data_IF_742262593160
#
_entry.id   IF_742262593160
#
_cell.length_a   1.000
_cell.length_b   1.000
_cell.length_c   1.000
_cell.angle_alpha   90.00
_cell.angle_beta   90.00
_cell.angle_gamma   90.00
#
_symmetry.space_group_name_H-M   'P 1'
#
loop_
_entity.id
_entity.type
_entity.pdbx_description
1 polymer ?
#
# COMPACT_ATOMS: atom_id res chain seq x y z
N UNK A 1 45.93 53.38 -45.88
CA UNK A 1 45.02 53.70 -46.81
C UNK A 1 43.85 52.71 -47.26
N UNK A 2 42.65 53.06 -46.78
CA UNK A 2 41.84 52.26 -46.60
C UNK A 2 41.37 51.51 -47.77
N UNK A 3 40.80 50.41 -47.68
CA UNK A 3 39.54 49.48 -48.59
C UNK A 3 38.54 48.37 -47.45
N UNK A 4 37.96 49.49 -46.88
CA UNK A 4 36.40 48.90 -46.50
C UNK A 4 35.96 47.28 -46.29
N UNK A 5 35.07 47.24 -44.97
CA UNK A 5 34.43 46.17 -44.22
C UNK A 5 33.02 45.80 -44.72
N UNK A 6 32.82 47.13 -45.98
CA UNK A 6 31.47 47.00 -46.42
C UNK A 6 30.84 46.32 -47.02
N UNK A 7 31.76 46.08 -47.94
CA UNK A 7 31.56 44.75 -49.10
C UNK A 7 30.77 43.26 -48.33
N UNK A 8 31.15 42.93 -47.71
CA UNK A 8 30.67 41.29 -47.54
C UNK A 8 29.14 41.14 -46.80
N UNK A 9 29.04 42.57 -45.87
CA UNK A 9 27.94 42.93 -45.39
C UNK A 9 26.83 42.98 -46.38
N UNK A 10 27.22 43.50 -47.45
CA UNK A 10 25.82 43.81 -47.99
C UNK A 10 25.57 42.51 -49.36
N UNK A 11 26.62 41.59 -49.43
CA UNK A 11 26.77 40.45 -50.35
C UNK A 11 25.73 39.59 -49.10
N UNK A 12 25.82 39.07 -48.13
CA UNK A 12 24.76 38.24 -47.18
C UNK A 12 23.44 38.96 -47.68
N UNK A 13 23.50 39.92 -47.25
CA UNK A 13 21.94 41.35 -46.85
C UNK A 13 21.48 41.05 -48.56
N UNK A 14 21.88 40.96 -49.81
CA UNK A 14 21.73 41.02 -50.84
C UNK A 14 21.37 39.60 -51.16
N UNK A 15 21.85 38.34 -50.87
CA UNK A 15 21.59 37.44 -51.06
C UNK A 15 20.20 36.33 -50.33
N UNK A 16 20.23 37.09 -48.72
CA UNK A 16 18.79 37.05 -48.40
C UNK A 16 18.14 38.07 -48.41
N UNK A 17 17.89 38.73 -49.07
CA UNK A 17 16.95 39.68 -50.13
C UNK A 17 16.44 39.20 -50.99
N UNK A 18 17.20 38.18 -51.87
CA UNK A 18 16.56 37.43 -53.16
C UNK A 18 16.38 36.34 -52.84
N UNK A 19 16.34 35.80 -51.62
CA UNK A 19 16.27 34.37 -51.09
C UNK A 19 14.25 34.18 -50.58
N UNK A 20 14.72 35.85 -50.17
CA UNK A 20 12.99 35.90 -49.65
C UNK A 20 11.87 36.45 -50.23
N UNK A 21 12.77 36.70 -51.77
CA UNK A 21 12.08 37.50 -52.76
C UNK A 21 11.44 36.02 -53.88
N UNK A 22 12.31 34.84 -53.60
CA UNK A 22 11.99 33.69 -54.32
C UNK A 22 10.47 33.03 -53.68
N UNK A 23 9.46 32.45 -54.78
CA UNK A 23 8.66 31.81 -54.58
C UNK A 23 8.60 30.39 -53.76
N UNK A 24 9.97 29.90 -53.93
CA UNK A 24 10.22 28.81 -53.54
C UNK A 24 10.41 28.54 -52.16
N UNK A 25 11.56 29.95 -51.85
CA UNK A 25 11.88 29.80 -50.13
C UNK A 25 10.49 30.09 -49.65
N UNK A 26 9.42 30.84 -49.84
CA UNK A 26 7.96 30.59 -48.97
C UNK A 26 7.27 29.41 -49.00
N UNK A 27 7.40 28.78 -50.19
CA UNK A 27 6.30 27.23 -50.17
C UNK A 27 7.27 25.98 -49.36
N UNK A 28 9.00 26.29 -48.76
CA UNK A 28 9.25 25.94 -47.90
C UNK A 28 9.27 26.18 -46.53
N UNK A 29 8.92 27.18 -46.60
CA UNK A 29 8.64 28.33 -44.94
C UNK A 29 7.15 27.15 -44.60
N UNK A 30 6.23 27.55 -45.62
CA UNK A 30 4.98 27.44 -45.60
C UNK A 30 5.07 25.64 -44.95
N UNK A 31 5.34 24.62 -46.09
CA UNK A 31 5.54 23.41 -46.13
C UNK A 31 6.20 22.88 -44.43
N UNK A 32 7.45 23.26 -44.10
CA UNK A 32 7.59 23.10 -42.76
C UNK A 32 6.99 23.75 -41.45
N UNK A 33 6.36 24.94 -41.67
CA UNK A 33 5.43 25.83 -40.42
C UNK A 33 3.75 24.39 -40.64
N UNK A 34 3.65 24.30 -41.76
CA UNK A 34 2.54 23.38 -41.99
C UNK A 34 2.49 21.97 -40.91
N UNK A 35 4.01 21.30 -41.68
CA UNK A 35 4.06 19.73 -41.11
C UNK A 35 4.03 20.12 -39.24
N UNK A 36 5.05 21.01 -39.07
CA UNK A 36 4.69 21.51 -37.52
C UNK A 36 3.45 21.64 -36.81
N UNK A 37 2.59 22.37 -37.28
CA UNK A 37 1.15 22.72 -36.84
C UNK A 37 0.29 21.37 -37.12
N UNK A 38 0.83 20.42 -38.08
CA UNK A 38 0.01 18.64 -37.77
C UNK A 38 0.61 17.98 -36.85
N UNK A 39 1.70 18.09 -36.44
CA UNK A 39 2.06 17.39 -35.65
C UNK A 39 1.99 17.68 -34.34
N UNK A 40 1.76 19.35 -34.09
CA UNK A 40 1.40 19.66 -32.99
C UNK A 40 0.02 19.70 -32.23
N UNK A 41 -0.49 19.77 -33.52
CA UNK A 41 -2.41 19.10 -33.48
C UNK A 41 -2.52 18.10 -33.21
N UNK A 42 -2.00 16.79 -33.49
CA UNK A 42 -2.80 15.51 -33.78
C UNK A 42 -1.71 15.19 -32.18
N UNK A 43 -0.81 15.69 -31.52
CA UNK A 43 -0.25 15.55 -30.51
C UNK A 43 -1.40 16.02 -29.64
N UNK A 44 -1.97 17.33 -29.10
CA UNK A 44 -2.73 17.84 -28.72
C UNK A 44 -3.99 16.76 -28.75
N UNK A 45 -4.56 16.61 -30.09
CA UNK A 45 -6.01 16.14 -29.63
C UNK A 45 -5.94 14.80 -28.83
N UNK A 46 -4.73 14.06 -28.78
CA UNK A 46 -4.43 12.77 -28.49
C UNK A 46 -4.13 13.03 -26.59
N UNK A 47 -3.13 14.01 -26.39
CA UNK A 47 -2.88 14.18 -25.10
C UNK A 47 -3.49 14.84 -24.01
N UNK A 48 -4.58 15.83 -25.03
CA UNK A 48 -5.75 17.25 -23.80
C UNK A 48 -7.13 16.39 -24.78
N UNK A 49 -8.16 15.45 -24.07
CA UNK A 49 -9.25 16.03 -24.89
C UNK A 49 -10.12 16.98 -24.65
N UNK A 50 -9.88 17.85 -23.67
CA UNK A 50 -10.28 19.33 -23.57
C UNK A 50 -10.47 20.18 -24.49
N UNK A 51 -9.12 19.64 -25.29
CA UNK A 51 -8.54 20.73 -26.17
C UNK A 51 -8.69 20.06 -27.76
N UNK A 52 -9.88 19.08 -27.44
CA UNK A 52 -9.97 18.29 -29.04
C UNK A 52 -10.47 19.47 -29.65
N UNK A 53 -11.14 19.94 -29.68
CA UNK A 53 -11.66 21.02 -30.90
C UNK A 53 -10.85 22.24 -31.20
N UNK A 54 -9.83 22.54 -30.39
CA UNK A 54 -9.11 23.70 -31.12
C UNK A 54 -7.79 23.02 -31.58
N UNK A 55 -7.54 21.44 -31.00
CA UNK A 55 -6.54 20.97 -32.39
C UNK A 55 -6.87 20.39 -33.32
N UNK A 56 -7.97 20.23 -33.74
CA UNK A 56 -8.48 20.01 -35.07
C UNK A 56 -8.46 21.08 -35.97
N UNK A 57 -8.45 22.17 -35.63
CA UNK A 57 -8.33 23.83 -36.11
C UNK A 57 -6.98 23.54 -36.32
N UNK A 58 -5.98 23.41 -35.59
CA UNK A 58 -4.37 23.34 -35.99
C UNK A 58 -4.10 22.67 -37.22
N UNK A 59 -4.94 21.08 -36.68
CA UNK A 59 -4.27 20.40 -37.92
C UNK A 59 -4.75 20.69 -39.18
N UNK A 60 -6.18 21.36 -39.53
CA UNK A 60 -6.95 21.76 -40.42
C UNK A 60 -5.87 23.24 -41.46
N UNK A 61 -5.35 23.38 -40.29
CA UNK A 61 -4.76 24.71 -40.90
C UNK A 61 -3.46 24.38 -41.25
N UNK A 62 -3.03 23.51 -40.41
CA UNK A 62 -1.28 22.93 -41.05
C UNK A 62 -1.33 21.94 -42.25
N UNK A 63 -2.39 21.38 -42.57
CA UNK A 63 -2.85 20.29 -43.84
C UNK A 63 -2.93 21.83 -44.89
N UNK A 64 -3.93 22.28 -44.77
CA UNK A 64 -3.84 23.40 -45.28
C UNK A 64 -2.52 24.47 -46.20
N UNK A 65 -1.79 24.60 -45.03
CA UNK A 65 -0.17 25.15 -45.23
C UNK A 65 0.76 24.09 -46.37
N UNK A 66 0.83 22.79 -45.54
CA UNK A 66 1.12 21.50 -46.34
C UNK A 66 0.99 21.55 -48.19
N UNK A 67 -0.67 22.06 -48.12
CA UNK A 67 -1.24 21.81 -49.86
C UNK A 67 -0.85 22.74 -50.29
N UNK A 68 -1.17 24.04 -49.89
CA UNK A 68 -0.60 25.09 -50.19
C UNK A 68 1.15 25.10 -50.39
N UNK A 69 1.81 24.68 -49.46
CA UNK A 69 3.43 24.62 -49.96
C UNK A 69 3.40 23.97 -51.53
N UNK A 70 2.61 22.97 -51.47
CA UNK A 70 2.77 21.73 -52.54
C UNK A 70 2.59 21.89 -53.80
N UNK A 71 1.59 23.33 -53.69
CA UNK A 71 0.90 24.06 -55.35
C UNK A 71 1.97 24.85 -55.68
N UNK A 72 2.16 25.52 -54.54
CA UNK A 72 3.62 26.97 -55.13
C UNK A 72 4.55 26.86 -55.52
N UNK A 73 5.14 25.66 -55.05
CA UNK A 73 6.37 24.90 -55.59
C UNK A 73 6.69 23.44 -55.83
N UNK A 74 6.42 22.58 -56.89
CA UNK A 74 6.67 21.46 -56.69
C UNK A 74 8.06 20.99 -56.99
N UNK A 75 8.38 21.79 -58.13
CA UNK A 75 9.95 21.80 -58.58
C UNK A 75 10.90 21.93 -57.43
N UNK A 76 10.88 22.80 -56.18
CA UNK A 76 11.76 23.01 -55.57
C UNK A 76 11.89 22.00 -54.00
N UNK A 77 10.62 21.54 -54.05
CA UNK A 77 9.83 20.52 -53.35
C UNK A 77 10.98 18.73 -53.75
N UNK A 78 10.69 18.71 -54.78
CA UNK A 78 11.42 17.77 -55.56
C UNK A 78 13.08 17.88 -55.25
N UNK A 79 13.60 19.36 -55.83
CA UNK A 79 14.81 19.30 -56.08
C UNK A 79 15.28 19.35 -54.13
N UNK A 80 14.99 19.80 -53.44
CA UNK A 80 15.41 19.81 -52.19
C UNK A 80 15.09 18.11 -51.23
N UNK A 81 13.86 17.22 -51.57
CA UNK A 81 13.98 15.66 -51.30
C UNK A 81 15.20 15.15 -52.11
N UNK A 82 16.07 15.68 -53.37
CA UNK A 82 17.21 14.78 -53.53
C UNK A 82 17.99 15.04 -53.63
N UNK A 83 18.32 16.67 -52.97
CA UNK A 83 19.74 16.92 -53.06
C UNK A 83 20.35 16.81 -51.75
N UNK A 84 22.01 16.33 -51.64
CA UNK A 84 22.51 16.12 -50.44
C UNK A 84 22.32 17.03 -49.07
N UNK A 85 21.63 18.14 -49.31
CA UNK A 85 21.62 18.91 -48.28
C UNK A 85 20.22 19.03 -48.16
N UNK A 86 18.94 18.13 -48.21
CA UNK A 86 17.64 17.47 -48.34
C UNK A 86 17.40 16.38 -47.37
N UNK A 87 18.62 15.44 -47.95
CA UNK A 87 18.78 14.48 -46.94
C UNK A 87 18.99 14.33 -45.09
N UNK A 88 19.34 15.67 -44.60
CA UNK A 88 19.61 16.23 -43.02
C UNK A 88 18.33 16.75 -42.72
N UNK A 89 17.59 17.87 -43.35
CA UNK A 89 15.87 18.22 -43.20
C UNK A 89 15.20 16.71 -43.11
N UNK A 90 15.32 15.98 -44.07
CA UNK A 90 14.73 14.22 -43.94
C UNK A 90 14.99 13.78 -42.72
N UNK A 91 15.93 13.65 -42.50
CA UNK A 91 16.60 13.26 -41.29
C UNK A 91 16.38 13.95 -39.74
N UNK A 92 15.86 15.25 -40.11
CA UNK A 92 15.01 16.12 -38.73
C UNK A 92 13.79 16.17 -38.54
N UNK A 93 13.19 15.87 -39.83
CA UNK A 93 11.61 15.74 -39.68
C UNK A 93 11.61 14.17 -39.54
N UNK A 94 12.08 13.37 -40.10
CA UNK A 94 12.02 11.53 -39.54
C UNK A 94 12.11 11.37 -38.16
N UNK A 95 12.95 12.11 -36.92
CA UNK A 95 13.17 12.14 -35.93
C UNK A 95 12.27 12.86 -35.00
N UNK A 96 11.69 13.84 -35.52
CA UNK A 96 10.77 15.05 -34.79
C UNK A 96 9.27 13.88 -35.34
N UNK A 97 9.23 13.67 -36.24
CA UNK A 97 8.12 12.59 -36.43
C UNK A 97 7.92 11.37 -35.41
N UNK A 98 9.07 10.76 -35.61
CA UNK A 98 9.45 9.69 -34.50
C UNK A 98 9.30 9.83 -33.00
N UNK A 99 10.30 11.42 -32.49
CA UNK A 99 9.70 11.75 -31.46
C UNK A 99 8.06 11.93 -30.66
N UNK A 100 7.87 12.98 -31.59
CA UNK A 100 5.31 12.60 -30.97
C UNK A 100 4.61 11.14 -31.42
N UNK A 101 5.48 10.45 -31.95
CA UNK A 101 4.84 9.11 -31.88
C UNK A 101 5.62 8.47 -30.82
N UNK A 102 6.86 8.34 -30.65
CA UNK A 102 6.81 8.36 -29.04
C UNK A 102 6.42 8.73 -28.10
N UNK A 103 6.14 9.68 -28.17
CA UNK A 103 4.96 10.71 -26.63
C UNK A 103 3.84 10.37 -27.06
N UNK A 104 3.27 10.01 -28.09
CA UNK A 104 1.97 9.41 -28.19
C UNK A 104 1.93 7.89 -27.65
N UNK A 105 2.86 6.81 -28.06
CA UNK A 105 3.15 5.53 -27.41
C UNK A 105 3.39 5.86 -25.75
N UNK A 106 3.71 6.87 -25.25
CA UNK A 106 4.26 6.55 -24.07
C UNK A 106 3.02 7.27 -23.56
N UNK A 107 1.95 8.35 -24.27
CA UNK A 107 0.74 8.74 -23.57
C UNK A 107 -0.25 7.62 -23.74
N UNK A 108 -0.40 6.73 -24.31
CA UNK A 108 -1.73 5.73 -24.46
C UNK A 108 -1.11 4.84 -23.74
N UNK A 109 0.07 4.13 -23.28
CA UNK A 109 0.51 3.55 -22.50
C UNK A 109 0.58 3.93 -20.79
N UNK A 110 0.42 5.27 -20.50
CA UNK A 110 0.05 5.94 -19.18
C UNK A 110 -1.08 6.07 -18.43
N UNK A 111 -1.99 6.33 -20.00
CA UNK A 111 -3.42 6.98 -20.00
C UNK A 111 -4.82 6.05 -20.53
N UNK A 112 -4.41 5.21 -21.38
CA UNK A 112 -4.83 4.19 -22.12
C UNK A 112 -4.91 2.62 -21.45
N UNK A 113 -4.16 2.23 -20.70
CA UNK A 113 -3.75 0.99 -20.58
C UNK A 113 -3.94 1.16 -18.64
N UNK A 114 -5.31 0.86 -17.74
CA UNK A 114 -5.10 0.36 -16.75
C UNK A 114 -3.87 -0.72 -16.38
N UNK A 115 -2.97 -0.87 -16.69
CA UNK A 115 -2.78 -1.63 -16.18
C UNK A 115 -0.95 -1.09 -15.62
N UNK A 116 -1.24 -0.93 -14.19
CA UNK A 116 -0.56 -0.79 -13.19
C UNK A 116 0.93 -1.46 -13.56
N UNK A 117 1.96 -1.06 -14.12
CA UNK A 117 2.86 -1.45 -13.75
C UNK A 117 3.26 -1.83 -12.47
N UNK A 118 2.84 -2.57 -11.47
CA UNK A 118 3.55 -2.68 -10.22
C UNK A 118 5.05 -2.83 -9.91
N UNK A 119 5.36 -1.71 -10.15
CA UNK A 119 6.96 -1.75 -9.48
C UNK A 119 7.38 -1.96 -8.24
N UNK A 120 6.56 -2.31 -7.14
CA UNK A 120 7.00 -2.01 -6.11
C UNK A 120 7.15 -3.42 -5.89
N UNK A 121 8.41 -3.47 -4.75
CA UNK A 121 8.82 -4.37 -4.06
C UNK A 121 8.66 -5.29 -2.66
N UNK A 122 7.01 -4.52 -2.30
CA UNK A 122 6.19 -4.33 -1.46
C UNK A 122 4.73 -4.72 -2.50
N UNK A 123 4.64 -6.38 -2.02
CA UNK A 123 3.25 -7.39 -2.31
C UNK A 123 1.82 -6.35 -1.69
N UNK A 124 1.56 -4.97 -1.32
CA UNK A 124 0.69 -4.45 -0.75
C UNK A 124 -0.92 -4.76 -1.54
N UNK A 125 -0.99 -5.70 -2.64
CA UNK A 125 -2.19 -5.62 -2.94
C UNK A 125 -2.24 -7.04 -2.99
N UNK A 126 -1.83 -7.99 -2.30
CA UNK A 126 -2.16 -9.25 -2.07
C UNK A 126 -2.62 -9.62 -0.65
N UNK A 127 -3.73 -10.51 -0.35
CA UNK A 127 -4.13 -11.09 1.09
C UNK A 127 -2.99 -12.04 1.26
N UNK A 128 -2.79 -11.49 2.96
CA UNK A 128 -2.06 -12.44 3.58
C UNK A 128 -1.75 -13.65 3.47
N UNK A 129 -0.94 -14.40 4.28
CA UNK A 129 -0.99 -15.89 3.68
C UNK A 129 -1.95 -16.62 5.25
N UNK A 130 -2.27 -15.78 6.02
CA UNK A 130 -3.32 -16.21 6.92
C UNK A 130 -4.96 -16.20 6.25
N UNK A 131 -4.69 -14.82 5.76
CA UNK A 131 -6.21 -14.60 4.93
C UNK A 131 -6.45 -15.89 3.94
N UNK A 132 -5.78 -16.09 3.41
CA UNK A 132 -6.14 -17.42 2.18
C UNK A 132 -6.04 -18.55 3.57
N UNK A 133 -5.24 -19.44 4.43
CA UNK A 133 -5.74 -19.91 5.07
C UNK A 133 -6.86 -20.08 5.48
N UNK A 134 -7.71 -18.99 6.23
CA UNK A 134 -9.08 -19.11 6.53
C UNK A 134 -10.30 -19.22 5.68
N UNK A 135 -9.87 -18.79 4.26
CA UNK A 135 -10.35 -18.55 2.98
C UNK A 135 -10.72 -20.25 2.55
N UNK A 136 -9.15 -20.95 2.60
CA UNK A 136 -9.17 -22.05 2.23
C UNK A 136 -10.04 -23.05 3.18
N UNK A 137 -10.05 -22.92 4.63
CA UNK A 137 -10.70 -23.72 5.69
C UNK A 137 -12.04 -23.24 5.96
N UNK A 138 -12.87 -22.25 4.80
CA UNK A 138 -13.95 -22.07 4.99
C UNK A 138 -15.01 -23.65 5.11
N UNK A 139 -15.68 -23.98 5.63
CA UNK A 139 -16.57 -25.40 5.77
C UNK A 139 -17.91 -24.69 5.08
N UNK A 140 -18.42 -23.55 5.14
CA UNK A 140 -19.73 -23.01 4.71
C UNK A 140 -19.36 -21.95 3.75
N UNK A 141 -20.73 -21.54 3.03
CA UNK A 141 -20.94 -20.55 1.96
C UNK A 141 -20.84 -19.03 2.21
N UNK A 142 -20.32 -18.51 2.35
CA UNK A 142 -20.30 -17.01 2.60
C UNK A 142 -20.64 -15.93 1.65
N UNK A 143 -21.45 -15.33 2.18
CA UNK A 143 -21.87 -14.45 1.29
C UNK A 143 -22.23 -12.64 1.53
N UNK A 144 -20.95 -12.18 0.79
CA UNK A 144 -20.58 -10.41 0.96
C UNK A 144 -21.86 -9.95 0.23
N UNK A 145 -22.36 -9.06 0.84
CA UNK A 145 -23.51 -8.18 0.13
C UNK A 145 -23.18 -6.71 0.68
N UNK A 146 -22.57 -6.09 -0.13
CA UNK A 146 -21.67 -4.61 0.22
C UNK A 146 -22.57 -3.96 -0.47
N UNK A 147 -23.72 -2.66 0.50
CA UNK A 147 -24.18 -1.73 0.29
C UNK A 147 -23.40 -0.44 0.28
N UNK A 148 -23.65 -0.29 -1.26
CA UNK A 148 -22.77 1.29 -1.78
C UNK A 148 -24.06 1.91 -2.63
N UNK A 149 -24.24 3.23 -2.66
CA UNK A 149 -25.21 3.92 -3.01
C UNK A 149 -24.74 4.55 -4.18
N UNK A 150 -25.25 4.32 -5.66
CA UNK A 150 -25.32 4.66 -6.77
C UNK A 150 -25.08 6.44 -7.20
N UNK A 151 -24.16 6.81 -6.49
CA UNK A 151 -24.25 8.78 -6.44
C UNK A 151 -23.82 9.40 -7.23
N UNK A 152 -24.39 10.24 -8.48
CA UNK A 152 -23.56 10.79 -9.20
C UNK A 152 -23.38 12.36 -8.99
N UNK A 153 -23.01 12.68 -7.93
CA UNK A 153 -23.06 14.21 -7.40
C UNK A 153 -21.31 14.58 -6.55
N UNK A 154 -20.65 15.74 -6.75
CA UNK A 154 -19.56 16.21 -6.25
C UNK A 154 -19.10 15.59 -5.02
N UNK A 155 -19.99 14.55 -4.58
CA UNK A 155 -18.92 13.82 -3.06
C UNK A 155 -18.54 12.47 -3.93
N UNK A 156 -18.97 12.06 -4.91
CA UNK A 156 -19.07 10.49 -5.34
C UNK A 156 -17.57 10.37 -5.34
N UNK A 157 -16.28 11.19 -5.05
CA UNK A 157 -15.36 10.38 -5.59
C UNK A 157 -14.52 9.76 -4.54
N UNK A 158 -14.93 9.95 -3.41
CA UNK A 158 -14.28 9.47 -2.41
C UNK A 158 -14.86 8.27 -2.13
N UNK A 159 -16.59 8.39 -1.78
CA UNK A 159 -17.18 7.15 -2.15
C UNK A 159 -17.37 5.80 -3.32
N UNK A 160 -16.86 6.30 -4.35
CA UNK A 160 -15.94 5.77 -5.26
C UNK A 160 -14.83 4.99 -5.52
N UNK A 161 -13.90 5.74 -4.42
CA UNK A 161 -12.96 4.75 -4.10
C UNK A 161 -12.72 4.02 -2.98
N UNK A 162 -14.09 3.93 -1.99
CA UNK A 162 -14.12 3.07 -1.02
C UNK A 162 -15.00 2.34 -1.34
N UNK A 163 -16.29 2.13 -2.85
CA UNK A 163 -16.57 1.57 -3.64
C UNK A 163 -15.20 0.29 -4.51
N UNK A 164 -14.20 0.93 -5.16
CA UNK A 164 -13.65 0.36 -5.73
C UNK A 164 -12.15 -0.69 -4.43
N UNK A 165 -12.46 -0.04 -2.96
CA UNK A 165 -11.38 -0.48 -2.38
C UNK A 165 -12.02 -1.76 -2.04
N UNK A 166 -13.03 -1.33 -1.68
CA UNK A 166 -14.57 -3.06 -1.44
C UNK A 166 -14.79 -3.76 -2.03
N UNK A 167 -14.75 -3.42 -3.61
CA UNK A 167 -14.40 -4.51 -4.63
C UNK A 167 -13.57 -4.91 -5.20
N UNK A 168 -12.02 -4.47 -4.96
CA UNK A 168 -10.84 -5.54 -5.23
C UNK A 168 -10.74 -6.46 -4.28
N UNK A 169 -11.06 -6.21 -2.80
CA UNK A 169 -10.82 -6.93 -1.54
C UNK A 169 -11.74 -7.95 -1.86
N UNK A 170 -13.19 -7.61 -2.09
CA UNK A 170 -14.04 -8.84 -2.27
C UNK A 170 -13.71 -10.17 -3.50
N UNK A 171 -13.50 -9.00 -4.59
CA UNK A 171 -12.79 -9.87 -5.62
C UNK A 171 -11.89 -10.95 -5.30
N UNK A 172 -10.36 -10.18 -4.85
CA UNK A 172 -9.43 -11.15 -4.21
C UNK A 172 -9.94 -12.27 -3.49
N UNK A 173 -10.82 -12.25 -2.17
CA UNK A 173 -11.60 -12.86 -1.41
C UNK A 173 -12.41 -14.38 -2.40
N UNK A 174 -13.15 -13.90 -3.19
CA UNK A 174 -14.07 -15.24 -4.22
C UNK A 174 -13.30 -15.22 -4.96
N UNK A 175 -12.01 -14.86 -5.81
CA UNK A 175 -10.51 -15.59 -6.70
C UNK A 175 -10.03 -16.31 -5.29
N UNK A 176 -9.97 -16.63 -4.34
CA UNK A 176 -9.20 -17.64 -3.50
C UNK A 176 -9.82 -18.99 -3.28
N UNK A 177 -11.66 -18.25 -2.40
CA UNK A 177 -12.30 -19.64 -2.61
C UNK A 177 -13.77 -19.52 -2.75
N UNK A 178 -14.22 -20.71 -3.81
CA UNK A 178 -15.08 -21.19 -4.15
C UNK A 178 -16.66 -21.04 -3.62
N UNK A 179 -16.34 -21.46 -1.97
CA UNK A 179 -17.34 -21.06 -1.40
C UNK A 179 -17.22 -19.34 -0.78
N UNK A 180 -17.20 -18.15 -1.65
CA UNK A 180 -17.31 -17.19 -1.22
C UNK A 180 -17.35 -16.19 -2.24
N UNK A 181 -18.96 -15.87 -1.59
CA UNK A 181 -19.26 -15.13 -2.97
C UNK A 181 -19.73 -13.53 -2.70
N UNK A 182 -19.66 -12.88 -3.08
CA UNK A 182 -20.11 -11.16 -3.42
C UNK A 182 -21.35 -10.44 -4.16
N UNK A 183 -21.83 -9.75 -3.91
CA UNK A 183 -22.32 -9.22 -4.74
C UNK A 183 -22.59 -7.44 -4.57
N UNK A 184 -23.11 -6.26 -4.91
CA UNK A 184 -23.35 -5.34 -4.44
C UNK A 184 -25.04 -4.97 -5.01
N UNK A 185 -25.53 -4.02 -3.85
CA UNK A 185 -26.91 -3.90 -3.25
C UNK A 185 -26.99 -2.09 -3.55
N UNK A 186 -27.95 -1.60 -4.08
CA UNK A 186 -27.85 -0.05 -3.74
C UNK A 186 -29.17 0.05 -2.79
N UNK A 187 -28.95 0.47 -1.69
CA UNK A 187 -30.14 0.40 -0.30
C UNK A 187 -31.04 1.40 -0.48
N UNK A 188 -30.57 2.78 -1.51
CA UNK A 188 -32.10 3.28 -2.03
C UNK A 188 -32.44 2.98 -3.24
N UNK A 189 -32.22 2.00 -3.90
CA UNK A 189 -32.68 1.49 -4.60
C UNK A 189 -33.89 0.21 -4.67
N UNK A 190 -32.93 -0.43 -3.54
CA UNK A 190 -33.55 -2.12 -2.80
C UNK A 190 -33.48 -1.81 -1.54
N UNK A 191 -34.57 -1.04 -0.81
CA UNK A 191 -34.40 -0.86 0.65
C UNK A 191 -35.28 -2.17 1.03
N UNK A 192 -35.86 -3.17 0.73
CA UNK A 192 -35.87 -4.52 1.27
C UNK A 192 -34.92 -5.02 1.48
N UNK A 193 -33.64 -5.31 0.96
CA UNK A 193 -32.54 -6.16 1.02
C UNK A 193 -31.84 -5.39 2.36
N UNK A 194 -31.55 -3.98 2.34
CA UNK A 194 -31.59 -3.05 3.14
C UNK A 194 -31.87 -3.71 4.65
N UNK A 195 -32.91 -3.51 4.46
CA UNK A 195 -33.51 -4.30 6.06
C UNK A 195 -34.03 -5.44 6.41
N UNK A 196 -33.85 -6.11 5.54
CA UNK A 196 -33.68 -7.84 5.78
C UNK A 196 -32.21 -7.82 6.41
N UNK A 197 -31.30 -7.70 5.98
CA UNK A 197 -29.63 -7.40 6.49
C UNK A 197 -29.15 -6.52 7.55
N UNK A 198 -30.79 -5.79 8.07
CA UNK A 198 -30.89 -4.99 9.05
C UNK A 198 -29.77 -3.72 9.23
N UNK A 199 -29.42 -2.76 7.77
CA UNK A 199 -27.88 -2.06 7.76
C UNK A 199 -28.50 -0.98 7.91
N UNK A 200 -27.76 0.02 9.05
CA UNK A 200 -28.45 1.15 9.40
C UNK A 200 -27.60 2.52 8.68
N UNK A 201 -26.64 2.06 8.72
CA UNK A 201 -25.32 2.54 8.15
C UNK A 201 -24.64 2.47 6.83
N UNK A 202 -24.17 2.71 5.78
CA UNK A 202 -23.73 2.64 4.42
C UNK A 202 -22.94 3.82 4.22
N UNK A 203 -21.73 3.75 3.75
CA UNK A 203 -21.48 2.35 2.89
C UNK A 203 -20.92 1.18 4.10
N UNK A 204 -21.30 0.05 3.58
CA UNK A 204 -20.81 -1.15 4.56
C UNK A 204 -20.91 -2.39 3.70
N UNK A 205 -20.36 -3.50 4.18
CA UNK A 205 -20.45 -4.54 3.66
C UNK A 205 -21.05 -5.89 4.61
N UNK A 206 -21.82 -6.78 4.69
CA UNK A 206 -22.52 -7.21 5.24
C UNK A 206 -22.15 -9.13 4.74
N UNK A 207 -21.52 -9.68 5.83
CA UNK A 207 -21.09 -11.29 5.66
C UNK A 207 -22.37 -12.14 6.26
N UNK A 208 -22.85 -12.82 5.26
CA UNK A 208 -23.59 -13.59 5.75
C UNK A 208 -22.89 -15.70 5.37
N UNK A 209 -23.21 -16.18 6.04
CA UNK A 209 -23.50 -17.77 6.83
C UNK A 209 -24.60 -18.21 5.88
N UNK A 210 -24.73 -19.15 5.00
CA UNK A 210 -25.53 -19.53 4.27
C UNK A 210 -26.21 -20.85 5.15
N UNK A 211 -25.11 -21.46 5.64
CA UNK A 211 -25.74 -22.46 6.37
C UNK A 211 -25.93 -22.46 8.05
N UNK A 212 -26.01 -21.29 8.76
CA UNK A 212 -26.27 -20.26 9.77
C UNK A 212 -27.20 -19.32 9.91
N UNK A 213 -27.00 -18.99 8.49
CA UNK A 213 -27.62 -17.48 8.63
C UNK A 213 -27.20 -16.18 9.33
N UNK A 214 -26.07 -16.54 10.02
CA UNK A 214 -25.72 -15.42 11.05
C UNK A 214 -24.70 -14.70 10.12
N UNK A 215 -24.98 -13.03 10.51
CA UNK A 215 -24.51 -12.15 9.82
C UNK A 215 -23.64 -10.87 10.53
N UNK A 216 -22.12 -10.59 10.08
CA UNK A 216 -21.74 -9.65 10.47
C UNK A 216 -21.47 -8.42 9.57
N UNK A 217 -21.70 -7.10 10.36
CA UNK A 217 -21.87 -6.02 9.49
C UNK A 217 -20.70 -5.38 9.86
N UNK A 218 -19.78 -5.17 8.36
CA UNK A 218 -18.52 -3.88 8.88
C UNK A 218 -18.55 -2.74 7.78
N UNK A 219 -17.82 -1.65 8.21
CA UNK A 219 -17.80 -0.57 7.84
C UNK A 219 -17.03 0.26 7.38
N UNK A 220 -15.84 -0.51 7.59
CA UNK A 220 -14.12 -0.38 7.38
C UNK A 220 -13.81 -1.06 6.20
N UNK A 221 -13.04 -0.75 5.08
CA UNK A 221 -13.01 -1.59 3.85
C UNK A 221 -11.34 -1.86 4.03
N UNK A 222 -10.96 -2.76 4.81
CA UNK A 222 -9.45 -3.21 5.27
C UNK A 222 -9.68 -4.72 4.80
N UNK A 223 -8.40 -5.41 4.93
CA UNK A 223 -8.70 -6.79 4.69
C UNK A 223 -9.05 -7.48 6.39
N UNK A 224 -8.57 -6.67 7.23
CA UNK A 224 -8.85 -7.19 8.44
C UNK A 224 -10.38 -7.30 8.81
N UNK A 225 -11.02 -6.15 8.66
CA UNK A 225 -12.24 -6.17 9.06
C UNK A 225 -12.74 -7.36 7.96
N UNK A 226 -12.64 -7.30 6.67
CA UNK A 226 -13.36 -8.69 5.85
C UNK A 226 -13.33 -9.81 7.01
N UNK A 227 -11.83 -9.63 7.16
CA UNK A 227 -11.81 -11.08 7.50
C UNK A 227 -12.37 -11.64 8.78
N UNK A 228 -12.67 -10.76 9.77
CA UNK A 228 -13.28 -10.25 10.85
C UNK A 228 -14.75 -10.63 10.84
N UNK A 229 -14.72 -9.90 9.47
CA UNK A 229 -17.27 -10.11 9.04
C UNK A 229 -16.85 -11.78 8.43
N UNK A 230 -16.29 -12.34 7.51
CA UNK A 230 -16.04 -13.55 7.65
C UNK A 230 -16.40 -14.58 8.54
N UNK A 231 -15.55 -14.71 9.64
CA UNK A 231 -14.90 -14.87 10.91
C UNK A 231 -16.40 -15.05 11.92
N UNK A 232 -16.91 -13.59 12.37
CA UNK A 232 -17.96 -13.82 12.91
C UNK A 232 -19.19 -14.38 12.20
N UNK A 233 -19.21 -14.12 10.79
CA UNK A 233 -20.41 -14.60 10.47
C UNK A 233 -20.31 -16.55 10.30
N UNK A 234 -19.37 -17.13 10.12
CA UNK A 234 -19.43 -18.48 10.40
C UNK A 234 -18.73 -19.35 11.80
N UNK A 235 -19.20 -18.12 12.67
CA UNK A 235 -19.26 -18.55 14.46
C UNK A 235 -17.59 -18.93 14.37
N UNK A 236 -16.78 -18.72 13.63
CA UNK A 236 -15.16 -18.46 14.26
C UNK A 236 -15.25 -17.26 15.12
N UNK A 237 -15.09 -17.57 16.23
CA UNK A 237 -14.77 -16.47 17.26
C UNK A 237 -13.27 -15.80 17.52
N UNK A 238 -13.26 -14.46 17.49
CA UNK A 238 -12.02 -13.48 17.51
C UNK A 238 -11.44 -13.85 18.58
N UNK A 239 -10.42 -14.50 18.91
CA UNK A 239 -9.55 -14.79 20.49
C UNK A 239 -9.18 -13.31 20.57
N UNK A 240 -9.59 -12.73 21.94
CA UNK A 240 -9.17 -11.51 22.80
C UNK A 240 -7.96 -11.77 23.26
N UNK A 241 -7.00 -11.13 23.19
CA UNK A 241 -5.73 -11.21 23.68
C UNK A 241 -5.61 -9.74 24.24
N UNK A 242 -5.25 -9.93 25.85
CA UNK A 242 -5.19 -8.40 26.42
C UNK A 242 -4.16 -8.53 26.98
N UNK A 243 -3.65 -7.12 27.22
CA UNK A 243 -2.09 -6.69 27.14
C UNK A 243 -2.36 -5.74 28.61
N UNK A 244 -1.70 -6.32 29.95
CA UNK A 244 -1.77 -6.19 31.37
C UNK A 244 -1.09 -4.11 31.13
N UNK A 245 -2.03 -3.41 31.59
CA UNK A 245 -1.43 -1.98 31.92
C UNK A 245 -1.35 -1.39 33.12
N UNK A 246 -0.51 -0.54 33.48
CA UNK A 246 -0.64 0.28 35.07
C UNK A 246 0.09 0.15 35.94
N UNK A 247 1.32 -1.19 35.53
CA UNK A 247 2.69 -1.27 36.06
C UNK A 247 3.89 -0.72 35.88
N UNK A 248 3.47 0.28 34.50
CA UNK A 248 4.62 0.36 33.43
C UNK A 248 5.49 -0.38 32.55
N UNK A 249 4.18 -1.00 32.01
CA UNK A 249 4.24 -2.45 31.01
C UNK A 249 4.96 -1.22 29.50
N UNK A 250 5.35 -2.04 28.82
CA UNK A 250 5.32 -1.69 27.07
C UNK A 250 4.09 -1.60 26.48
N UNK A 251 3.63 -0.44 26.18
CA UNK A 251 2.16 -0.41 25.65
C UNK A 251 2.49 -0.32 24.45
N UNK A 252 1.10 0.03 23.50
CA UNK A 252 1.39 0.97 22.19
C UNK A 252 1.46 2.40 22.04
N UNK A 253 2.69 2.40 20.95
CA UNK A 253 3.08 4.00 21.66
C UNK A 253 3.06 4.68 20.58
N UNK A 254 2.14 4.43 19.32
CA UNK A 254 1.99 5.20 18.17
C UNK A 254 1.16 5.92 18.08
N UNK A 255 1.86 7.48 17.87
CA UNK A 255 1.06 8.41 18.07
C UNK A 255 0.39 8.58 16.45
N UNK A 256 -1.21 8.69 16.39
CA UNK A 256 -1.93 8.71 15.08
C UNK A 256 -1.50 10.14 14.43
N UNK A 257 -1.09 11.30 15.49
CA UNK A 257 -0.84 12.47 13.85
C UNK A 257 0.94 12.53 13.72
N UNK A 258 1.83 12.36 14.54
CA UNK A 258 2.95 12.24 14.26
C UNK A 258 3.90 10.87 13.51
N UNK A 259 2.67 9.72 13.84
CA UNK A 259 3.07 8.14 13.04
C UNK A 259 4.58 7.77 13.13
N UNK A 260 4.99 8.70 14.72
CA UNK A 260 6.22 7.91 15.32
C UNK A 260 6.06 7.18 16.13
N UNK A 261 7.05 5.51 15.91
CA UNK A 261 6.46 4.66 17.04
C UNK A 261 7.94 4.88 18.04
N UNK A 262 7.35 5.20 19.11
CA UNK A 262 8.87 4.84 20.45
C UNK A 262 9.24 3.11 20.26
N UNK A 263 10.61 3.69 20.54
CA UNK A 263 11.73 2.33 20.30
C UNK A 263 11.48 1.42 21.16
N UNK A 264 10.14 1.75 22.47
CA UNK A 264 10.23 1.00 23.58
C UNK A 264 8.68 -0.27 23.52
N UNK A 265 7.94 0.44 22.59
CA UNK A 265 6.46 -0.20 22.34
C UNK A 265 6.60 -1.76 21.51
N UNK A 266 5.50 -2.01 21.49
CA UNK A 266 5.02 -3.11 21.17
C UNK A 266 4.28 -2.97 20.01
N UNK A 267 4.40 -2.10 19.20
CA UNK A 267 3.55 -1.14 18.45
C UNK A 267 3.16 -2.39 16.99
N UNK A 268 4.64 -3.01 16.41
CA UNK A 268 4.32 -3.82 15.38
C UNK A 268 3.74 -5.09 15.77
N UNK A 269 4.01 -5.31 17.03
CA UNK A 269 3.49 -7.13 17.84
C UNK A 269 2.00 -6.78 17.20
N UNK A 270 1.51 -5.78 18.00
CA UNK A 270 0.06 -5.62 18.29
C UNK A 270 -0.38 -5.27 16.45
N UNK A 271 -0.26 -4.78 16.00
CA UNK A 271 -0.46 -4.44 14.65
C UNK A 271 -0.73 -6.21 13.78
N UNK A 272 0.43 -6.65 14.06
CA UNK A 272 0.98 -8.27 13.74
C UNK A 272 -0.78 -9.04 14.05
N UNK A 273 -0.50 -8.79 15.31
CA UNK A 273 -1.60 -9.50 16.06
C UNK A 273 -3.38 -9.33 15.33
N UNK A 274 -3.22 -8.32 15.35
CA UNK A 274 -4.57 -7.04 14.67
C UNK A 274 -4.56 -8.39 13.25
N UNK A 275 -3.97 -7.72 12.58
CA UNK A 275 -3.64 -8.45 11.29
C UNK A 275 -4.32 -9.75 10.86
N UNK A 276 -3.58 -10.42 11.60
CA UNK A 276 -3.68 -11.97 12.24
C UNK A 276 -4.99 -12.33 12.76
N UNK A 277 -6.27 -11.46 12.76
CA UNK A 277 -7.50 -11.62 13.08
C UNK A 277 -7.37 -11.83 14.56
N UNK A 278 -6.55 -11.25 15.51
CA UNK A 278 -6.68 -11.24 17.20
C UNK A 278 -7.10 -10.41 17.71
N UNK A 279 -8.35 -10.48 18.66
CA UNK A 279 -8.26 -8.68 19.34
C UNK A 279 -7.86 -8.19 20.31
N UNK A 280 -7.08 -7.37 20.18
CA UNK A 280 -6.20 -6.78 21.12
C UNK A 280 -6.24 -5.79 21.83
N UNK A 281 -6.57 -5.63 23.31
CA UNK A 281 -6.97 -4.99 24.11
C UNK A 281 -6.24 -4.53 25.22
N UNK A 282 -6.16 -3.53 25.75
CA UNK A 282 -5.45 -3.07 27.23
C UNK A 282 -6.29 -4.03 28.49
N UNK A 283 -5.74 -4.11 29.22
CA UNK A 283 -6.40 -4.65 30.50
C UNK A 283 -5.90 -3.68 31.73
N UNK A 284 -6.69 -2.75 32.27
CA UNK A 284 -6.09 -2.13 33.66
C UNK A 284 -7.06 -3.34 35.19
N UNK A 285 -5.99 -3.66 35.72
CA UNK A 285 -6.94 -4.76 36.79
C UNK A 285 -7.65 -3.80 37.74
N UNK A 286 -7.35 -2.23 37.81
CA UNK A 286 -7.73 -1.39 38.74
C UNK A 286 -9.05 -1.45 38.60
N UNK A 287 -9.31 -1.11 37.56
CA UNK A 287 -10.36 -0.88 36.66
C UNK A 287 -11.76 -2.03 36.57
N UNK A 288 -10.96 -3.48 36.13
CA UNK A 288 -11.36 -4.59 35.57
C UNK A 288 -11.95 -5.69 36.77
N UNK A 289 -11.46 -5.22 38.09
CA UNK A 289 -11.25 -6.16 39.07
C UNK A 289 -11.15 -7.65 38.92
N UNK A 290 -10.96 -8.21 37.70
CA UNK A 290 -10.56 -9.48 37.50
C UNK A 290 -10.35 -9.76 36.08
N UNK A 291 -9.41 -10.55 35.63
CA UNK A 291 -9.09 -11.03 34.15
C UNK A 291 -10.65 -11.41 33.44
N UNK A 292 -10.93 -11.31 32.66
CA UNK A 292 -12.64 -11.51 31.96
C UNK A 292 -12.24 -13.04 31.09
N UNK A 293 -12.95 -13.84 31.47
CA UNK A 293 -12.69 -15.09 30.88
C UNK A 293 -12.80 -15.54 29.58
N UNK A 294 -13.05 -14.61 28.33
CA UNK A 294 -12.94 -14.33 26.95
C UNK A 294 -11.83 -13.84 26.65
N UNK A 295 -11.07 -13.85 27.74
CA UNK A 295 -9.22 -13.60 27.23
C UNK A 295 -8.60 -14.86 27.10
N UNK A 296 -7.92 -15.12 25.70
CA UNK A 296 -7.07 -16.34 25.33
C UNK A 296 -5.83 -16.23 25.71
N UNK A 297 -5.20 -15.24 26.01
CA UNK A 297 -4.02 -15.06 26.49
C UNK A 297 -4.13 -13.21 26.84
N UNK A 298 -3.37 -13.27 28.01
CA UNK A 298 -2.93 -12.39 29.02
C UNK A 298 -1.48 -12.09 28.32
N UNK A 299 -1.09 -10.45 27.98
CA UNK A 299 0.19 -10.48 28.07
C UNK A 299 0.89 -9.79 28.84
N UNK A 300 2.04 -9.88 29.70
CA UNK A 300 2.82 -9.22 30.31
C UNK A 300 4.20 -8.65 30.19
N UNK A 301 4.09 -7.34 29.65
CA UNK A 301 5.37 -6.81 29.41
C UNK A 301 6.13 -5.96 29.65
N UNK A 302 7.37 -6.22 30.05
CA UNK A 302 8.30 -5.56 31.14
C UNK A 302 7.49 -4.54 32.10
N UNK A 303 6.75 -5.17 33.36
CA UNK A 303 6.29 -4.64 34.38
C UNK A 303 7.18 -3.93 35.11
N UNK A 304 7.53 -2.19 35.57
CA UNK A 304 8.40 -2.02 36.20
C UNK A 304 7.84 -2.05 37.77
N UNK A 305 6.73 -1.58 38.37
CA UNK A 305 6.19 -1.15 38.85
C UNK A 305 5.60 -2.49 39.69
N UNK A 306 5.56 -2.74 41.17
CA UNK A 306 4.93 -4.41 41.91
C UNK A 306 3.51 -4.15 41.72
N UNK A 307 2.75 -5.37 41.62
CA UNK A 307 1.08 -5.91 41.93
C UNK A 307 1.06 -5.08 43.13
N UNK A 308 -0.40 -4.61 42.95
CA UNK A 308 -1.08 -4.76 44.44
C UNK A 308 -1.40 -5.90 44.62
N UNK A 309 -2.35 -6.70 46.27
CA UNK A 309 -2.73 -7.41 46.19
C UNK A 309 -3.72 -8.23 45.63
N UNK A 310 -5.08 -7.14 45.53
CA UNK A 310 -5.89 -7.60 44.28
C UNK A 310 -5.63 -7.74 43.24
N UNK A 311 -4.67 -6.93 42.59
CA UNK A 311 -4.41 -7.60 41.04
C UNK A 311 -3.33 -8.79 41.21
N UNK A 312 -2.79 -9.36 42.09
CA UNK A 312 -2.34 -10.64 42.17
C UNK A 312 -2.81 -11.49 42.39
N UNK A 313 -3.90 -11.37 43.21
CA UNK A 313 -5.06 -12.10 43.03
C UNK A 313 -6.00 -12.65 41.96
N UNK A 314 -6.66 -11.54 41.22
CA UNK A 314 -6.89 -12.07 39.79
C UNK A 314 -6.29 -12.27 38.87
N UNK A 315 -4.69 -12.21 38.68
CA UNK A 315 -3.66 -12.83 37.85
C UNK A 315 -3.87 -14.22 38.08
N UNK A 316 -3.80 -14.54 39.99
CA UNK A 316 -3.14 -15.87 39.76
C UNK A 316 -4.07 -16.73 39.47
N UNK A 317 -5.06 -16.20 39.60
CA UNK A 317 -6.84 -17.09 40.05
C UNK A 317 -7.03 -17.02 38.42
N UNK A 318 -6.72 -17.00 37.44
CA UNK A 318 -6.69 -16.73 36.00
C UNK A 318 -5.58 -17.94 35.37
N UNK A 319 -4.22 -17.75 36.37
CA UNK A 319 -3.46 -18.46 35.56
C UNK A 319 -3.81 -20.36 36.11
N UNK A 320 -4.33 -20.33 37.52
CA UNK A 320 -5.04 -21.45 38.37
C UNK A 320 -6.34 -22.14 37.44
N UNK A 321 -6.87 -21.36 36.56
CA UNK A 321 -7.92 -21.45 35.79
C UNK A 321 -7.88 -22.23 34.31
N UNK A 322 -6.54 -22.27 34.01
CA UNK A 322 -5.70 -22.69 33.24
C UNK A 322 -5.68 -21.51 31.80
N UNK A 323 -6.00 -19.98 32.23
CA UNK A 323 -5.61 -19.02 31.55
C UNK A 323 -3.92 -19.34 31.11
N UNK A 324 -3.71 -18.73 29.22
CA UNK A 324 -2.42 -18.59 28.37
C UNK A 324 -1.66 -17.32 29.42
N UNK A 325 -0.61 -17.28 29.49
CA UNK A 325 0.29 -16.09 29.66
C UNK A 325 1.61 -16.23 28.64
N UNK A 326 1.67 -15.02 28.14
CA UNK A 326 3.04 -14.62 26.99
C UNK A 326 3.46 -13.23 28.37
N UNK A 327 4.48 -13.49 29.63
CA UNK A 327 5.22 -12.89 29.77
C UNK A 327 6.84 -12.07 29.25
N UNK A 328 7.01 -11.33 29.45
CA UNK A 328 8.60 -10.97 29.11
C UNK A 328 8.77 -9.58 30.14
N UNK A 329 9.94 -10.47 30.83
CA UNK A 329 10.77 -9.93 32.06
C UNK A 329 12.15 -9.28 31.74
N UNK A 330 11.83 -8.29 32.31
CA UNK A 330 13.26 -7.39 32.50
C UNK A 330 13.80 -8.08 33.50
N UNK A 331 15.73 -7.71 33.74
CA UNK A 331 16.28 -7.72 35.00
C UNK A 331 15.92 -7.33 35.82
N UNK A 332 15.92 -7.68 37.16
CA UNK A 332 15.16 -6.71 38.34
C UNK A 332 13.81 -6.69 38.26
N UNK A 333 12.81 -7.71 37.92
CA UNK A 333 11.58 -8.08 37.79
C UNK A 333 11.33 -7.95 39.65
N UNK A 334 10.01 -7.00 39.76
CA UNK A 334 8.82 -6.38 41.01
C UNK A 334 9.04 -8.25 41.54
N UNK A 335 9.17 -8.21 42.89
CA UNK A 335 9.11 -9.27 43.82
C UNK A 335 7.28 -9.71 43.17
N UNK A 336 6.55 -9.43 43.55
CA UNK A 336 4.86 -9.63 42.97
C UNK A 336 4.94 -10.69 41.45
N UNK A 337 5.81 -9.59 40.78
CA UNK A 337 5.46 -10.91 39.32
C UNK A 337 6.20 -12.22 39.42
N UNK A 338 7.71 -12.01 40.17
CA UNK A 338 8.53 -13.16 40.34
C UNK A 338 7.56 -14.30 41.53
N UNK A 339 6.67 -13.96 42.69
CA UNK A 339 6.16 -14.56 42.97
C UNK A 339 4.87 -14.95 42.39
N UNK A 340 4.46 -14.24 41.42
CA UNK A 340 3.18 -15.19 40.26
C UNK A 340 3.88 -16.49 39.64
N UNK A 341 5.15 -16.47 38.97
CA UNK A 341 5.78 -17.47 38.37
C UNK A 341 6.90 -18.36 39.24
N UNK A 342 6.88 -17.94 40.02
CA UNK A 342 8.07 -19.36 41.20
C UNK A 342 7.25 -20.24 41.08
N UNK A 343 5.69 -20.46 41.55
CA UNK A 343 4.95 -21.43 41.63
C UNK A 343 5.07 -22.76 40.34
N UNK A 344 5.83 -22.18 38.94
CA UNK A 344 6.21 -22.77 38.01
C UNK A 344 7.05 -23.31 37.84
N UNK A 345 8.05 -22.91 38.69
CA UNK A 345 9.37 -23.52 39.03
C UNK A 345 10.78 -22.30 38.29
N UNK A 346 9.87 -21.16 37.72
CA UNK A 346 10.91 -20.35 37.50
C UNK A 346 10.60 -18.85 37.82
N UNK A 347 11.92 -18.16 38.51
CA UNK A 347 12.42 -17.17 38.96
C UNK A 347 13.02 -16.51 37.89
N UNK A 348 12.78 -15.26 37.91
CA UNK A 348 13.46 -14.23 37.17
C UNK A 348 14.97 -13.38 37.86
N UNK A 349 16.27 -13.83 37.58
CA UNK A 349 17.11 -13.22 38.24
C UNK A 349 17.34 -11.73 38.22
N UNK A 350 18.31 -11.07 39.18
CA UNK A 350 18.84 -9.58 38.99
C UNK A 350 20.05 -9.66 37.76
N UNK A 351 20.22 -10.38 37.67
CA UNK A 351 21.83 -10.44 36.90
C UNK A 351 21.31 -10.69 35.41
N UNK A 352 22.25 -9.78 34.50
CA UNK A 352 21.95 -9.78 33.09
C UNK A 352 23.25 -10.96 32.60
N UNK A 353 22.71 -11.65 31.13
CA UNK A 353 23.09 -12.26 30.47
C UNK A 353 24.91 -11.60 29.66
N UNK A 354 25.74 -11.93 29.78
CA UNK A 354 26.83 -11.40 28.98
C UNK A 354 26.96 -12.52 28.10
N UNK A 355 27.38 -12.08 27.04
CA UNK A 355 27.85 -13.18 25.86
C UNK A 355 29.15 -12.48 25.16
N UNK A 356 30.16 -13.23 25.79
CA UNK A 356 31.18 -13.23 25.39
C UNK A 356 31.89 -13.34 24.01
N UNK A 357 31.43 -14.11 23.15
CA UNK A 357 31.19 -14.51 22.02
C UNK A 357 30.81 -13.87 20.68
N UNK A 358 29.21 -13.72 20.76
CA UNK A 358 28.17 -13.33 20.28
C UNK A 358 27.61 -11.94 20.89
N UNK A 359 28.18 -10.75 20.72
CA UNK A 359 28.23 -9.50 20.94
C UNK A 359 27.90 -8.19 19.91
N UNK A 360 27.35 -7.42 20.08
CA UNK A 360 27.75 -6.04 19.34
C UNK A 360 28.40 -5.06 19.83
N UNK A 361 29.07 -5.20 18.67
CA UNK A 361 30.66 -4.39 18.84
C UNK A 361 31.42 -4.65 20.28
N UNK A 362 31.79 -5.81 20.47
CA UNK A 362 32.65 -6.27 22.03
C UNK A 362 31.70 -6.10 23.91
N UNK A 363 30.27 -5.51 23.38
CA UNK A 363 29.70 -4.99 24.17
C UNK A 363 28.93 -6.37 24.70
N UNK A 364 29.88 -7.03 25.54
CA UNK A 364 29.84 -8.43 26.37
C UNK A 364 28.25 -8.31 26.75
N UNK A 365 28.06 -7.63 27.18
CA UNK A 365 26.62 -7.36 27.56
C UNK A 365 24.82 -7.08 27.00
N UNK A 366 25.26 -7.19 25.46
CA UNK A 366 24.37 -7.02 24.65
C UNK A 366 24.53 -8.38 23.84
N UNK A 367 23.81 -9.59 24.28
CA UNK A 367 24.11 -10.70 23.11
C UNK A 367 23.24 -10.47 21.81
N UNK A 368 24.03 -10.80 20.87
CA UNK A 368 23.56 -10.69 19.40
C UNK A 368 23.38 -12.11 18.91
N UNK A 369 22.20 -12.15 18.62
CA UNK A 369 21.90 -13.52 18.07
C UNK A 369 21.73 -13.39 16.22
N UNK A 370 21.60 -14.57 15.94
CA UNK A 370 22.14 -14.28 14.34
C UNK A 370 21.48 -15.81 13.43
N UNK A 371 20.91 -15.33 12.84
CA UNK A 371 20.11 -16.57 12.30
C UNK A 371 21.13 -17.75 11.69
N UNK A 372 22.12 -17.33 10.93
CA UNK A 372 23.42 -17.52 10.32
C UNK A 372 23.71 -18.95 11.05
N UNK A 373 23.44 -18.97 12.37
CA UNK A 373 24.41 -19.31 13.70
C UNK A 373 23.31 -20.28 14.30
N UNK A 374 22.17 -20.35 13.63
CA UNK A 374 21.08 -21.05 14.44
C UNK A 374 20.81 -21.03 15.63
N UNK A 375 20.80 -19.63 16.26
CA UNK A 375 20.42 -19.39 17.65
C UNK A 375 19.24 -19.17 17.80
N UNK A 376 18.84 -18.91 17.03
CA UNK A 376 16.78 -19.05 17.58
C UNK A 376 16.09 -19.90 16.07
N UNK A 377 14.85 -20.29 16.24
CA UNK A 377 13.92 -20.84 15.14
C UNK A 377 13.15 -20.37 14.13
N UNK A 378 13.48 -20.88 12.91
CA UNK A 378 12.56 -20.43 11.56
C UNK A 378 11.77 -21.60 11.38
N UNK A 379 10.84 -21.06 10.02
CA UNK A 379 9.88 -22.13 9.57
C UNK A 379 10.56 -23.50 9.29
N UNK A 380 11.78 -23.63 8.80
CA UNK A 380 12.77 -24.86 8.67
C UNK A 380 12.41 -25.78 9.86
N UNK A 381 12.16 -25.35 10.99
CA UNK A 381 12.43 -26.11 12.16
C UNK A 381 10.89 -25.96 13.01
N UNK A 382 10.04 -25.43 12.83
CA UNK A 382 8.60 -25.17 14.00
C UNK A 382 7.84 -25.10 12.50
N UNK A 383 7.88 -25.08 11.73
CA UNK A 383 7.01 -24.60 10.31
C UNK A 383 5.98 -23.51 10.46
N UNK A 384 6.80 -22.40 11.78
CA UNK A 384 6.03 -20.88 11.65
C UNK A 384 7.05 -19.86 11.13
N UNK A 385 6.73 -18.90 10.24
CA UNK A 385 8.11 -18.50 9.88
C UNK A 385 7.99 -16.86 10.35
N UNK A 386 7.51 -16.70 11.51
CA UNK A 386 7.71 -15.07 12.47
C UNK A 386 8.83 -14.67 12.35
N UNK A 387 10.12 -15.40 12.28
CA UNK A 387 11.56 -15.17 12.55
C UNK A 387 12.27 -15.33 11.27
N UNK A 388 11.30 -15.84 10.02
CA UNK A 388 12.38 -16.47 8.76
C UNK A 388 12.84 -15.06 8.52
N UNK A 389 12.45 -13.80 8.71
CA UNK A 389 12.75 -12.63 8.08
C UNK A 389 14.16 -12.03 8.92
N UNK A 390 14.22 -12.16 10.02
CA UNK A 390 15.10 -11.90 10.45
C UNK A 390 16.33 -12.26 10.40
N UNK A 391 17.38 -11.85 10.36
CA UNK A 391 18.93 -11.97 10.14
C UNK A 391 19.74 -11.68 11.39
N UNK A 392 19.66 -10.48 11.72
CA UNK A 392 20.46 -10.60 13.30
C UNK A 392 18.94 -9.89 14.22
N UNK A 393 19.05 -9.86 15.17
CA UNK A 393 18.55 -9.77 16.64
C UNK A 393 19.67 -9.15 17.97
N UNK A 394 19.43 -8.57 18.87
CA UNK A 394 20.34 -8.48 19.69
C UNK A 394 19.67 -7.87 20.88
N UNK A 395 19.63 -8.34 22.24
CA UNK A 395 18.85 -8.22 23.96
C UNK A 395 20.02 -7.38 24.65
N UNK A 396 19.98 -5.63 24.61
CA UNK A 396 20.37 -5.00 25.47
C UNK A 396 20.68 -5.37 27.10
N UNK A 397 19.43 -5.72 27.64
CA UNK A 397 19.18 -5.94 28.86
C UNK A 397 18.77 -7.64 29.43
N UNK A 398 19.10 -8.66 28.70
CA UNK A 398 19.17 -9.58 28.93
C UNK A 398 19.10 -10.45 30.07
N UNK A 399 18.32 -10.65 30.92
CA UNK A 399 18.03 -11.21 32.18
C UNK A 399 18.13 -12.92 32.74
N UNK A 400 18.81 -13.23 33.35
CA UNK A 400 18.92 -14.61 33.66
C UNK A 400 17.98 -15.29 34.41
N UNK A 401 17.30 -16.15 33.70
CA UNK A 401 16.26 -17.41 34.53
C UNK A 401 16.92 -18.32 35.25
N UNK A 402 16.66 -18.33 36.45
CA UNK A 402 17.24 -18.88 37.54
C UNK A 402 16.21 -20.33 37.83
N UNK A 403 16.58 -21.46 37.90
CA UNK A 403 15.94 -22.55 38.50
C UNK A 403 15.98 -22.70 40.08
N UNK A 404 14.09 -23.00 40.55
CA UNK A 404 13.91 -23.31 41.79
C UNK A 404 14.50 -24.64 42.55
#
# INVERSE_FOLDING_TARGET
MSLLPEQQDESYKSILISSVKSSGFWSLVLGATGIAAIVVGGGINLAFSALSDLSLWVLLAGSLLVLLSLILSPRAIAIFLIGRKGRYGTNVAIMTIAFFIILLIVNIFMFGTSNRFDVTATRFFDLSEQTLQILDELDSEVVATAFFVEYQGPSSARQQSERQQAEDLLKEFSRRSTLFSYRFVDPELNRAQALKYNVKVYPGVVFEDKNSGRQQGVSTFTEQEFVTGVLVSTDVQQKEVRFLTGHGEAEFTKDPMLRSVEDDGLDYAIEGMQRDNYRVLPLNLKQASKVPEETAVLVIAGPTNNLDKDEFEAISEFIAGGGNIVAMFDPGLPDGFNALIAPYGVIIGNKMVADAVSNVAGEMLTPMLQKANGQYSTSNQTGIGIADKIGVTFYPEAGSIDSI
#
